data_IF_093493569260
#
_entry.id   IF_093493569260
#
_cell.length_a   1.000
_cell.length_b   1.000
_cell.length_c   1.000
_cell.angle_alpha   90.00
_cell.angle_beta   90.00
_cell.angle_gamma   90.00
#
_symmetry.space_group_name_H-M   'P 1'
#
loop_
_entity.id
_entity.type
_entity.pdbx_description
1 polymer ?
#
# COMPACT_ATOMS: atom_id res chain seq x y z
N UNK A 1 -1.61 -0.66 -3.20
CA UNK A 1 -2.24 -0.30 -2.43
C UNK A 1 -1.75 -0.07 -0.90
N UNK A 2 -1.46 0.61 -0.06
CA UNK A 2 -0.29 0.97 0.58
C UNK A 2 -1.55 1.70 2.26
N UNK A 3 -1.00 0.83 3.38
CA UNK A 3 -1.00 1.08 4.42
C UNK A 3 0.07 1.75 5.43
N UNK A 4 0.01 2.58 5.90
CA UNK A 4 0.83 3.05 7.25
C UNK A 4 0.74 2.49 8.69
N UNK A 5 1.81 1.76 9.01
CA UNK A 5 1.00 0.70 10.31
C UNK A 5 2.44 0.75 10.88
N UNK A 6 2.78 -0.15 11.98
CA UNK A 6 3.61 -0.42 12.33
C UNK A 6 3.55 -2.18 12.16
N UNK A 7 4.94 -2.89 12.75
CA UNK A 7 4.97 -4.76 12.09
C UNK A 7 4.37 -5.33 12.85
N UNK A 8 3.79 -5.17 13.96
CA UNK A 8 2.77 -6.26 14.86
C UNK A 8 1.55 -6.11 14.96
N UNK A 9 0.69 -6.69 13.91
CA UNK A 9 -0.46 -6.67 13.44
C UNK A 9 -1.39 -6.98 14.86
N UNK A 10 -1.09 -7.40 16.21
CA UNK A 10 -1.35 -7.55 17.73
C UNK A 10 -1.99 -6.50 18.10
N UNK A 11 -0.69 -5.82 18.11
CA UNK A 11 -0.81 -4.26 18.76
C UNK A 11 -0.90 -3.27 17.98
N UNK A 12 -0.11 -3.02 16.84
CA UNK A 12 -0.60 -2.08 15.90
C UNK A 12 -1.54 -1.77 14.88
N UNK A 13 -2.13 -0.45 14.09
CA UNK A 13 -3.60 0.25 13.76
C UNK A 13 -3.17 0.94 12.21
N UNK A 14 -4.41 0.48 11.57
CA UNK A 14 -3.66 0.95 10.57
C UNK A 14 -4.08 3.11 10.62
N UNK A 15 -2.97 3.50 10.47
CA UNK A 15 -2.79 4.86 10.47
C UNK A 15 -3.63 5.85 9.25
N UNK A 16 -2.80 5.38 8.04
CA UNK A 16 -3.38 5.93 6.95
C UNK A 16 -3.48 4.49 5.74
N UNK A 17 -4.31 4.66 4.74
CA UNK A 17 -4.99 3.92 3.58
C UNK A 17 -4.82 4.61 2.34
N UNK A 18 -4.08 4.31 1.31
CA UNK A 18 -3.85 4.75 -0.08
C UNK A 18 -4.14 3.51 -1.24
N UNK A 19 -5.21 4.59 -2.22
CA UNK A 19 -5.66 2.99 -3.13
C UNK A 19 -5.02 3.78 -4.15
N UNK A 20 -4.27 3.22 -5.36
CA UNK A 20 -3.81 3.58 -6.91
C UNK A 20 -4.22 2.20 -7.63
N UNK A 21 -4.73 2.33 -8.37
CA UNK A 21 -5.31 1.40 -9.84
C UNK A 21 -4.51 1.18 -10.95
N UNK A 22 -3.82 0.45 -11.41
CA UNK A 22 -3.05 0.09 -13.13
C UNK A 22 -4.01 -0.64 -13.78
N UNK A 23 -4.04 -0.54 -14.76
CA UNK A 23 -4.30 -0.98 -16.13
C UNK A 23 -3.05 -2.46 -16.69
N UNK A 24 -2.61 -2.78 -15.36
CA UNK A 24 -1.46 -4.29 -15.29
C UNK A 24 -0.32 -3.98 -16.29
N UNK A 25 -0.08 -2.62 -17.22
CA UNK A 25 0.56 -2.46 -17.94
C UNK A 25 1.42 -1.55 -17.49
N UNK A 26 1.21 -0.92 -16.28
CA UNK A 26 1.82 0.39 -15.45
C UNK A 26 2.06 1.34 -16.70
N UNK A 27 1.19 1.54 -17.64
CA UNK A 27 0.97 2.79 -18.29
C UNK A 27 -0.15 3.80 -18.05
N UNK A 28 -0.70 3.67 -17.31
CA UNK A 28 -2.17 4.00 -17.43
C UNK A 28 -2.47 3.48 -15.19
N UNK A 29 -2.73 4.97 -14.61
CA UNK A 29 -2.96 4.98 -12.96
C UNK A 29 -4.21 5.89 -12.92
N UNK A 30 -4.90 5.30 -12.03
CA UNK A 30 -5.88 5.92 -11.15
C UNK A 30 -5.87 6.41 -9.78
N UNK A 31 -5.74 7.67 -9.38
CA UNK A 31 -5.35 7.42 -8.10
C UNK A 31 -6.44 8.12 -7.38
N UNK A 32 -6.64 6.96 -6.32
CA UNK A 32 -8.42 6.43 -5.64
C UNK A 32 -8.05 7.56 -4.26
N UNK A 33 -8.84 7.04 -3.34
CA UNK A 33 -8.80 7.36 -1.96
C UNK A 33 -7.24 7.09 -1.50
N UNK A 34 -6.89 9.20 -0.62
CA UNK A 34 -5.84 8.86 0.35
C UNK A 34 -6.22 9.19 1.58
N UNK A 35 -6.38 8.20 2.88
CA UNK A 35 -6.98 8.43 3.90
C UNK A 35 -6.31 8.67 5.15
N UNK A 36 -6.36 9.07 5.88
CA UNK A 36 -5.48 9.12 7.45
C UNK A 36 -6.84 8.73 7.95
N UNK A 37 -6.51 7.46 9.30
CA UNK A 37 -6.92 7.18 10.06
C UNK A 37 -7.33 7.56 11.17
N UNK A 38 -8.45 8.19 12.00
CA UNK A 38 -8.55 8.62 13.13
C UNK A 38 -8.20 7.74 14.01
N UNK A 39 -6.90 7.04 15.15
CA UNK A 39 -7.17 6.79 16.51
C UNK A 39 -6.74 7.33 17.61
N UNK A 40 -7.37 6.42 18.77
CA UNK A 40 -6.73 6.79 19.96
C UNK A 40 -5.43 7.61 20.52
N UNK A 41 -5.66 8.66 21.22
CA UNK A 41 -4.27 9.08 21.36
C UNK A 41 -3.25 8.39 22.46
N UNK A 42 -4.19 6.91 23.14
CA UNK A 42 -2.65 6.02 23.77
C UNK A 42 -2.54 5.23 22.82
N UNK A 43 -3.36 4.94 21.85
CA UNK A 43 -2.62 3.95 20.96
C UNK A 43 -1.21 4.62 20.07
N UNK A 44 -1.33 5.81 19.49
CA UNK A 44 -0.56 7.00 18.65
C UNK A 44 0.46 6.84 19.73
N UNK A 45 0.54 7.21 20.86
CA UNK A 45 1.48 7.72 22.28
C UNK A 45 2.35 6.39 22.58
N UNK A 46 2.02 4.85 22.04
CA UNK A 46 2.26 3.45 21.93
C UNK A 46 3.38 3.54 21.19
N UNK A 47 2.89 4.10 19.90
CA UNK A 47 3.44 3.63 18.69
C UNK A 47 5.25 4.25 18.43
N UNK A 48 5.64 5.02 19.07
CA UNK A 48 6.86 5.95 19.28
C UNK A 48 7.18 7.00 18.61
N UNK A 49 8.89 7.92 18.50
CA UNK A 49 8.62 9.06 18.07
C UNK A 49 8.09 8.51 16.17
N UNK A 50 7.97 7.56 15.88
CA UNK A 50 8.26 7.17 14.13
C UNK A 50 7.34 7.94 13.45
N UNK A 51 5.72 8.50 14.49
CA UNK A 51 3.91 8.51 14.07
C UNK A 51 4.75 10.21 13.59
N UNK A 52 4.11 10.71 12.37
CA UNK A 52 4.27 11.96 12.52
C UNK A 52 2.55 12.43 12.88
N UNK A 53 2.81 13.07 14.20
CA UNK A 53 1.62 13.81 14.61
C UNK A 53 1.06 14.73 14.15
N UNK A 54 1.07 15.21 12.73
CA UNK A 54 0.27 16.02 12.12
C UNK A 54 -0.67 15.33 11.33
N UNK A 55 -1.03 14.28 11.37
CA UNK A 55 -2.44 13.09 11.07
C UNK A 55 -3.36 13.29 11.76
N UNK A 56 -3.61 14.15 12.86
CA UNK A 56 -4.55 14.74 13.52
C UNK A 56 -5.59 15.71 12.94
N UNK A 57 -6.37 15.17 11.72
CA UNK A 57 -7.19 16.05 10.91
C UNK A 57 -7.67 15.36 9.92
N UNK A 58 -9.10 14.60 10.31
CA UNK A 58 -10.47 14.66 10.11
C UNK A 58 -11.15 13.12 10.44
N UNK A 59 -12.26 13.06 10.99
CA UNK A 59 -13.23 12.31 10.83
C UNK A 59 -13.53 11.33 10.13
N UNK A 60 -12.46 10.44 10.00
CA UNK A 60 -12.98 8.97 9.13
C UNK A 60 -12.52 7.58 9.94
N UNK A 61 -13.73 7.24 10.20
CA UNK A 61 -13.55 5.91 11.11
C UNK A 61 -13.13 4.61 10.17
N UNK A 62 -12.96 3.71 10.62
CA UNK A 62 -11.72 2.51 9.64
C UNK A 62 -12.99 2.09 8.41
N UNK A 63 -14.20 1.82 9.21
CA UNK A 63 -15.44 1.09 8.44
C UNK A 63 -15.60 2.45 7.23
N UNK A 64 -15.62 3.28 7.30
CA UNK A 64 -15.86 4.59 6.36
C UNK A 64 -14.56 4.39 5.58
N UNK A 65 -13.64 4.73 5.89
CA UNK A 65 -12.22 4.13 4.92
C UNK A 65 -12.51 3.20 4.11
N UNK A 66 -12.36 1.93 4.79
CA UNK A 66 -12.80 0.76 4.55
C UNK A 66 -13.92 0.81 3.25
N UNK A 67 -15.19 1.18 2.85
CA UNK A 67 -16.36 1.21 2.42
C UNK A 67 -16.03 2.67 1.04
N UNK A 68 -15.00 3.39 1.25
CA UNK A 68 -14.98 4.63 0.75
C UNK A 68 -13.44 3.92 -0.70
N UNK A 69 -12.69 3.24 -0.07
CA UNK A 69 -11.70 2.03 -0.90
C UNK A 69 -12.82 1.29 -1.72
N UNK A 70 -13.22 0.45 -0.96
CA UNK A 70 -13.92 -0.81 -1.67
C UNK A 70 -15.03 0.06 -3.07
N UNK A 71 -15.56 1.13 -2.36
CA UNK A 71 -16.58 1.30 -3.72
C UNK A 71 -15.54 2.16 -4.78
N UNK A 72 -14.35 2.50 -4.67
CA UNK A 72 -13.51 3.39 -5.60
C UNK A 72 -13.10 1.72 -5.96
N UNK A 73 -12.52 1.10 -5.91
CA UNK A 73 -12.01 -0.51 -6.61
C UNK A 73 -13.23 -1.03 -7.40
N UNK A 74 -14.32 -1.35 -6.67
CA UNK A 74 -15.78 -1.85 -7.26
C UNK A 74 -16.19 -0.75 -8.59
N UNK A 75 -16.31 0.19 -8.64
CA UNK A 75 -16.29 1.42 -9.33
C UNK A 75 -15.40 1.21 -10.79
N UNK A 76 -13.59 0.53 -10.56
CA UNK A 76 -13.00 1.07 -11.87
C UNK A 76 -12.58 -0.52 -12.19
N UNK A 77 -12.34 -1.77 -11.43
CA UNK A 77 -12.30 -2.53 -11.41
C UNK A 77 -13.39 -3.78 -12.38
N UNK A 78 -14.58 -3.30 -12.29
CA UNK A 78 -15.86 -3.98 -12.95
C UNK A 78 -15.95 -5.60 -12.02
N UNK A 79 -16.13 -6.32 -13.23
CA UNK A 79 -16.26 -7.60 -12.64
C UNK A 79 -15.02 -8.65 -12.94
N UNK A 80 -13.72 -8.24 -12.69
CA UNK A 80 -12.25 -8.23 -12.65
C UNK A 80 -11.85 -8.49 -11.23
N UNK A 81 -11.09 -9.80 -11.17
CA UNK A 81 -10.64 -9.83 -9.52
C UNK A 81 -9.30 -8.87 -9.58
N UNK A 82 -8.96 -7.94 -8.53
CA UNK A 82 -7.96 -7.40 -8.63
C UNK A 82 -6.93 -8.18 -7.92
N UNK A 83 -5.61 -7.60 -8.52
CA UNK A 83 -4.72 -7.94 -7.67
C UNK A 83 -4.23 -7.37 -6.78
N UNK A 84 -3.70 -7.57 -5.49
CA UNK A 84 -3.13 -6.61 -4.55
C UNK A 84 -1.77 -6.30 -4.91
N UNK A 85 -1.19 -5.24 -4.73
CA UNK A 85 -0.22 -5.08 -5.23
C UNK A 85 0.90 -3.82 -4.72
N UNK A 86 1.96 -4.00 -4.03
CA UNK A 86 2.96 -2.47 -3.51
C UNK A 86 3.87 -3.37 -2.71
N UNK A 87 4.89 -2.99 -2.30
CA UNK A 87 6.16 -3.49 -2.23
C UNK A 87 5.70 -4.02 -0.78
N UNK A 88 6.26 -5.21 -0.35
CA UNK A 88 5.96 -6.14 0.96
C UNK A 88 4.71 -6.12 1.19
N UNK A 89 4.01 -6.33 0.09
CA UNK A 89 2.17 -6.29 0.58
C UNK A 89 1.71 -7.14 1.12
N UNK A 90 2.26 -7.93 1.29
CA UNK A 90 1.78 -8.73 2.51
C UNK A 90 1.60 -8.70 3.75
N UNK A 91 2.27 -7.64 4.19
CA UNK A 91 2.27 -6.90 5.52
C UNK A 91 1.06 -6.31 5.42
N UNK A 92 0.69 -5.33 4.30
CA UNK A 92 -0.30 -4.86 4.27
C UNK A 92 -1.64 -5.55 4.18
N UNK A 93 -1.75 -6.80 3.44
CA UNK A 93 -2.42 -7.74 3.65
C UNK A 93 -3.13 -8.66 4.90
N UNK A 94 -1.54 -8.92 5.79
CA UNK A 94 -2.29 -9.05 6.77
C UNK A 94 -3.36 -8.20 7.59
N UNK A 95 -2.73 -6.42 7.44
CA UNK A 95 -3.96 -5.70 8.30
C UNK A 95 -4.91 -5.68 7.40
N UNK A 96 -5.37 -5.34 6.19
CA UNK A 96 -7.10 -5.44 5.51
C UNK A 96 -7.26 -6.70 6.13
N UNK A 97 -6.90 -8.18 6.88
CA UNK A 97 -7.49 -9.52 6.62
C UNK A 97 -8.19 -8.99 8.55
N UNK A 98 -7.55 -8.35 9.44
CA UNK A 98 -7.94 -7.98 10.89
C UNK A 98 -8.86 -7.01 10.36
N UNK A 99 -8.09 -5.86 10.10
CA UNK A 99 -8.76 -4.37 10.15
C UNK A 99 -9.98 -3.89 8.87
N UNK A 100 -10.00 -4.28 7.62
CA UNK A 100 -10.69 -3.74 6.90
C UNK A 100 -11.21 -5.57 5.86
N UNK A 101 -12.43 -6.48 7.23
CA UNK A 101 -12.08 -7.28 5.93
C UNK A 101 -12.88 -7.74 4.91
N UNK A 102 -13.60 -6.73 4.48
CA UNK A 102 -14.65 -6.84 4.02
C UNK A 102 -13.61 -6.37 2.34
N UNK A 103 -13.13 -5.47 2.51
CA UNK A 103 -11.38 -4.94 1.43
C UNK A 103 -10.88 -6.05 1.19
N UNK A 104 -10.70 -6.46 2.20
CA UNK A 104 -9.68 -7.83 2.01
C UNK A 104 -10.41 -9.05 1.02
N UNK A 105 -11.20 -9.19 1.24
CA UNK A 105 -11.93 -10.60 0.92
C UNK A 105 -12.26 -10.45 -0.74
N UNK A 106 -11.94 -9.16 -1.68
CA UNK A 106 -11.96 -8.90 -2.60
C UNK A 106 -10.75 -9.68 -3.64
N UNK A 107 -9.69 -9.18 -2.23
CA UNK A 107 -8.42 -10.09 -3.11
C UNK A 107 -8.26 -11.20 -3.05
N UNK A 108 -7.27 -12.08 -3.90
CA UNK A 108 -7.65 -13.24 -4.27
C UNK A 108 -5.74 -13.64 -3.28
N UNK A 109 -5.84 -14.95 -2.70
CA UNK A 109 -4.08 -15.13 -2.45
C UNK A 109 -3.17 -14.66 -3.30
N UNK A 110 -3.18 -14.82 -4.76
CA UNK A 110 -1.90 -14.36 -5.31
C UNK A 110 -1.74 -12.60 -5.05
N UNK A 111 -0.65 -12.45 -4.69
CA UNK A 111 -0.15 -10.85 -4.85
C UNK A 111 0.72 -10.49 -5.55
N UNK A 112 0.84 -9.01 -5.93
CA UNK A 112 2.33 -8.62 -7.04
C UNK A 112 2.64 -7.81 -5.94
N UNK A 113 3.61 -8.75 -5.26
CA UNK A 113 4.77 -8.11 -4.17
C UNK A 113 6.11 -7.58 -5.18
N UNK A 114 6.13 -6.33 -5.06
CA UNK A 114 7.34 -6.10 -5.82
C UNK A 114 8.80 -5.76 -5.28
N UNK A 115 8.33 -6.08 -3.89
CA UNK A 115 9.80 -6.27 -3.09
C UNK A 115 10.43 -7.79 -3.26
N UNK A 116 9.37 -8.79 -3.88
CA UNK A 116 10.17 -10.27 -4.54
C UNK A 116 11.12 -10.10 -5.59
N UNK A 117 10.27 -9.09 -6.76
CA UNK A 117 11.04 -9.00 -7.73
C UNK A 117 12.33 -8.14 -7.42
N UNK A 118 12.10 -6.86 -6.95
CA UNK A 118 13.89 -6.40 -6.56
C UNK A 118 14.38 -7.53 -5.80
N UNK A 119 14.24 -8.36 -4.97
CA UNK A 119 14.37 -9.40 -4.33
C UNK A 119 15.71 -10.42 -5.52
N UNK A 120 14.76 -10.66 -6.50
CA UNK A 120 15.48 -11.62 -7.13
C UNK A 120 16.30 -10.54 -8.43
N UNK A 121 16.22 -9.32 -9.17
CA UNK A 121 16.74 -8.28 -9.91
C UNK A 121 17.90 -7.92 -9.00
N UNK A 122 18.12 -8.09 -7.56
CA UNK A 122 19.55 -8.42 -6.80
C UNK A 122 20.48 -8.89 -6.79
N UNK A 123 19.73 -9.77 -7.14
CA UNK A 123 20.51 -11.53 -7.42
C UNK A 123 20.98 -11.77 -9.01
N UNK A 124 19.96 -11.64 -9.80
CA UNK A 124 20.24 -11.77 -11.40
C UNK A 124 20.82 -10.97 -11.70
N UNK A 125 20.03 -10.11 -11.71
CA UNK A 125 20.80 -8.50 -12.46
C UNK A 125 21.23 -7.01 -11.50
N UNK A 126 22.79 -7.56 -10.88
CA UNK A 126 23.23 -6.61 -10.06
C UNK A 126 23.57 -5.06 -10.29
N UNK A 127 23.95 -5.23 -12.08
CA UNK A 127 24.49 -4.14 -12.60
C UNK A 127 23.52 -3.41 -12.43
N UNK A 128 22.33 -3.67 -13.55
CA UNK A 128 20.91 -2.96 -13.60
C UNK A 128 19.93 -2.30 -12.15
N UNK A 129 19.99 -3.48 -11.66
CA UNK A 129 19.71 -2.44 -9.95
C UNK A 129 20.40 -1.53 -9.59
N UNK A 130 22.05 -1.29 -9.73
CA UNK A 130 22.36 -0.20 -9.63
C UNK A 130 21.99 0.87 -10.32
N UNK A 131 21.65 0.73 -11.01
CA UNK A 131 21.12 1.91 -11.81
C UNK A 131 19.53 2.30 -11.80
N UNK A 132 18.83 1.30 -10.80
CA UNK A 132 17.66 1.78 -10.48
C UNK A 132 17.06 2.83 -9.63
N UNK A 133 16.00 3.37 -9.50
CA UNK A 133 16.20 4.59 -9.15
C UNK A 133 15.47 4.63 -7.55
N UNK A 134 16.42 5.54 -6.94
CA UNK A 134 16.47 5.86 -5.11
C UNK A 134 15.49 5.84 -4.85
N UNK A 135 14.53 5.08 -3.67
CA UNK A 135 13.23 5.55 -2.83
C UNK A 135 13.73 6.74 -2.22
N UNK A 136 12.46 7.94 -2.46
CA UNK A 136 13.00 8.91 -1.23
C UNK A 136 12.27 8.64 0.18
N UNK A 137 11.21 7.87 0.34
CA UNK A 137 11.09 7.38 1.79
C UNK A 137 10.82 8.75 2.17
N UNK A 138 9.16 8.98 1.14
CA UNK A 138 8.49 10.20 1.78
C UNK A 138 7.36 9.95 3.48
N UNK A 139 7.17 8.03 3.79
CA UNK A 139 6.39 8.00 5.06
C UNK A 139 5.12 8.43 4.53
N UNK A 140 4.62 8.38 3.63
CA UNK A 140 3.02 8.60 3.17
C UNK A 140 2.87 7.78 2.18
N UNK A 141 1.60 6.59 2.56
CA UNK A 141 1.14 5.75 2.17
C UNK A 141 0.73 6.08 -0.17
N UNK A 142 0.02 7.06 -0.35
CA UNK A 142 0.38 7.68 -1.73
C UNK A 142 1.35 7.72 -2.45
N UNK A 143 2.48 8.65 -1.69
CA UNK A 143 3.99 8.34 -2.43
C UNK A 143 4.63 7.05 -2.23
N UNK A 144 4.54 6.57 -1.19
CA UNK A 144 5.13 4.71 -1.16
C UNK A 144 4.40 4.26 -2.55
N UNK A 145 2.97 4.08 -2.55
CA UNK A 145 2.17 3.51 -3.91
C UNK A 145 3.24 3.86 -5.19
N UNK A 146 3.36 5.13 -5.34
CA UNK A 146 3.77 5.77 -6.72
C UNK A 146 5.80 5.40 -6.99
N UNK A 147 6.09 5.51 -5.43
CA UNK A 147 7.79 4.53 -5.76
C UNK A 147 7.33 3.28 -5.98
N UNK A 148 6.68 2.44 -5.18
CA UNK A 148 6.18 0.69 -5.77
C UNK A 148 5.90 1.02 -7.23
N UNK A 149 5.11 1.08 -8.00
CA UNK A 149 4.59 1.76 -9.21
C UNK A 149 6.11 1.79 -9.68
N UNK A 150 6.78 3.08 -9.66
CA UNK A 150 8.11 3.22 -10.57
C UNK A 150 9.37 2.40 -10.33
N UNK A 151 8.99 1.96 -9.39
CA UNK A 151 10.22 0.77 -8.89
C UNK A 151 9.89 -0.68 -9.82
N UNK A 152 8.67 -0.89 -9.64
CA UNK A 152 8.33 -2.02 -11.07
C UNK A 152 8.22 -1.66 -12.42
N UNK A 153 7.82 -0.64 -12.38
CA UNK A 153 7.99 0.07 -13.75
C UNK A 153 9.13 -0.15 -14.78
N UNK A 154 10.21 0.29 -13.37
CA UNK A 154 11.97 0.63 -14.09
C UNK A 154 11.95 -1.02 -14.36
N UNK A 155 12.00 -2.10 -13.71
CA UNK A 155 12.08 -3.40 -13.76
C UNK A 155 11.76 -4.06 -15.13
N UNK A 156 10.09 -3.59 -15.63
CA UNK A 156 9.36 -4.81 -15.76
C UNK A 156 10.18 -3.81 -17.84
N UNK A 157 11.02 -2.31 -17.99
CA UNK A 157 11.29 -2.11 -19.08
C UNK A 157 13.47 -2.26 -19.13
N UNK A 158 13.75 -2.94 -17.93
CA UNK A 158 14.90 -3.08 -17.91
C UNK A 158 15.59 -4.34 -17.78
N UNK A 159 15.04 -5.57 -18.00
CA UNK A 159 14.56 -7.08 -17.67
C UNK A 159 13.20 -7.62 -18.25
#
# INVERSE_FOLDING_TARGET
>A
MQCSQGLNIEVDRILEIACVITDGKLTKSLEGPDIVINQSKECLDSMGEWVDRKCFAKYNYREDAEKQVLAFVNRHVGTQTPLLAGNSIYVDLMFLKKYMPNLASIFPHVLVDVSSVTALCLRWFPKEKKKAPAKVKKHRAMDDIKESIMELKYYKENY
#
